data_IF_105359550908
#
_entry.id   IF_105359550908
#
_cell.length_a   1.000
_cell.length_b   1.000
_cell.length_c   1.000
_cell.angle_alpha   90.00
_cell.angle_beta   90.00
_cell.angle_gamma   90.00
#
_symmetry.space_group_name_H-M   'P 1'
#
loop_
_entity.id
_entity.type
_entity.pdbx_description
1 polymer ?
#
# COMPACT_ATOMS: atom_id res chain seq x y z
N UNK A 1 32.60 -66.52 15.77
CA UNK A 1 33.08 -67.01 17.11
C UNK A 1 33.49 -65.66 17.82
N UNK A 2 33.04 -65.12 18.60
CA UNK A 2 33.15 -65.69 19.87
C UNK A 2 34.09 -65.11 20.76
N UNK A 3 34.06 -63.37 21.59
CA UNK A 3 34.13 -63.43 22.28
C UNK A 3 35.48 -63.53 23.40
N UNK A 4 35.67 -62.55 24.15
CA UNK A 4 35.77 -62.42 25.58
C UNK A 4 36.83 -61.32 26.24
N UNK A 5 36.13 -60.42 26.98
CA UNK A 5 36.44 -59.97 28.47
C UNK A 5 37.69 -59.48 28.70
N UNK A 6 37.70 -58.01 29.17
CA UNK A 6 38.45 -57.48 30.77
C UNK A 6 37.75 -56.27 30.70
N UNK A 7 37.83 -56.08 32.42
CA UNK A 7 37.03 -54.14 32.78
C UNK A 7 38.08 -54.13 34.02
N UNK A 8 38.28 -53.04 34.13
CA UNK A 8 38.35 -52.15 34.97
C UNK A 8 38.65 -50.72 34.75
N UNK A 9 37.92 -49.89 35.28
CA UNK A 9 38.54 -48.16 36.21
C UNK A 9 39.63 -47.48 36.19
N UNK A 10 39.39 -46.41 35.98
CA UNK A 10 40.05 -45.22 36.61
C UNK A 10 40.20 -44.13 36.09
N UNK A 11 40.68 -42.65 37.02
CA UNK A 11 39.64 -41.46 36.48
C UNK A 11 40.32 -40.03 35.74
N UNK A 12 40.04 -39.16 35.27
CA UNK A 12 40.21 -37.67 36.01
C UNK A 12 39.52 -36.73 34.85
N UNK A 13 38.94 -35.89 35.18
CA UNK A 13 38.65 -35.07 35.86
C UNK A 13 37.57 -33.25 35.33
N UNK A 14 36.48 -32.67 35.85
CA UNK A 14 36.93 -31.80 35.16
C UNK A 14 35.13 -31.17 35.38
N UNK A 15 34.54 -31.11 36.64
CA UNK A 15 33.03 -30.36 37.02
C UNK A 15 32.76 -28.94 37.11
N UNK A 16 31.16 -28.71 36.67
CA UNK A 16 30.70 -27.53 37.64
C UNK A 16 31.21 -26.49 37.66
N UNK A 17 31.13 -25.10 38.12
CA UNK A 17 28.84 -24.86 38.29
C UNK A 17 28.85 -23.16 38.60
N UNK A 18 27.69 -22.76 38.37
CA UNK A 18 27.26 -21.91 39.54
C UNK A 18 27.21 -20.57 39.22
N UNK A 19 26.21 -20.02 38.80
CA UNK A 19 25.33 -18.63 39.39
C UNK A 19 26.02 -17.58 40.03
N UNK A 20 25.37 -16.11 39.54
CA UNK A 20 25.73 -15.18 40.43
C UNK A 20 24.22 -13.65 39.77
N UNK A 21 23.06 -13.85 40.21
CA UNK A 21 22.28 -12.41 40.01
C UNK A 21 23.08 -11.19 40.77
N UNK A 22 23.08 -9.95 39.55
CA UNK A 22 23.16 -9.10 40.33
C UNK A 22 22.02 -8.06 39.80
N UNK A 23 21.66 -7.46 40.85
CA UNK A 23 20.08 -6.47 41.17
C UNK A 23 20.78 -5.38 40.79
N UNK A 24 20.47 -4.74 40.06
CA UNK A 24 20.94 -2.76 40.38
C UNK A 24 19.58 -2.21 40.15
N UNK A 25 19.32 -1.58 41.03
CA UNK A 25 17.86 -0.70 41.38
C UNK A 25 18.50 0.76 40.61
N UNK A 26 17.75 0.84 39.60
CA UNK A 26 17.65 1.72 38.61
C UNK A 26 16.27 2.69 39.13
N UNK A 27 16.55 3.92 39.88
CA UNK A 27 15.79 4.61 40.08
C UNK A 27 14.71 5.00 39.50
N UNK A 28 13.16 4.67 39.18
CA UNK A 28 12.12 5.61 38.77
C UNK A 28 12.25 6.91 38.85
N UNK A 29 12.87 8.02 38.63
CA UNK A 29 12.43 8.91 38.32
C UNK A 29 11.07 9.53 37.97
N UNK A 30 10.03 9.47 38.76
CA UNK A 30 8.57 10.33 38.22
C UNK A 30 8.72 11.38 37.46
N UNK A 31 8.56 11.81 36.39
CA UNK A 31 8.39 13.30 36.19
C UNK A 31 7.06 13.23 36.93
N UNK A 32 6.84 14.26 37.56
CA UNK A 32 5.88 14.77 38.09
C UNK A 32 5.40 15.38 37.19
N UNK A 33 4.42 15.14 36.00
CA UNK A 33 3.61 16.24 34.87
C UNK A 33 2.30 16.47 35.46
N UNK A 34 2.61 18.25 36.27
CA UNK A 34 1.69 18.95 36.65
C UNK A 34 0.39 18.50 35.57
N UNK A 35 -0.62 18.47 36.29
CA UNK A 35 -2.07 18.65 36.26
C UNK A 35 -2.72 19.31 35.45
N UNK A 36 -2.53 20.33 34.74
CA UNK A 36 -3.23 21.04 34.36
C UNK A 36 -4.06 20.53 33.03
N UNK A 37 -5.10 20.42 33.81
CA UNK A 37 -6.81 20.35 33.01
C UNK A 37 -6.79 21.15 32.64
N UNK A 38 -6.21 21.62 31.01
CA UNK A 38 -7.01 22.31 30.04
C UNK A 38 -8.15 21.27 29.31
N UNK A 39 -9.38 21.83 29.45
CA UNK A 39 -10.43 21.67 29.29
C UNK A 39 -10.11 21.22 27.87
N UNK A 40 -10.02 19.99 27.15
CA UNK A 40 -10.08 19.49 25.95
C UNK A 40 -11.32 19.74 25.49
N UNK A 41 -11.62 20.47 24.83
CA UNK A 41 -13.34 20.51 24.08
C UNK A 41 -13.55 18.80 23.36
N UNK A 42 -14.53 18.62 23.03
CA UNK A 42 -14.13 17.44 22.62
C UNK A 42 -14.49 17.59 20.96
N UNK A 43 -13.50 16.46 20.14
CA UNK A 43 -13.41 16.60 19.19
C UNK A 43 -14.73 16.59 18.75
N UNK A 44 -14.70 17.85 17.23
CA UNK A 44 -16.63 18.00 16.59
C UNK A 44 -16.95 16.41 16.30
N UNK A 45 -18.49 15.65 16.18
CA UNK A 45 -18.41 14.79 16.18
C UNK A 45 -18.47 14.31 14.29
N UNK A 46 -18.07 13.28 14.26
CA UNK A 46 -18.60 12.75 12.61
C UNK A 46 -19.93 12.37 12.35
N UNK A 47 -21.51 13.33 11.92
CA UNK A 47 -22.38 13.38 11.62
C UNK A 47 -22.51 12.04 10.24
N UNK A 48 -21.37 11.55 9.67
CA UNK A 48 -21.90 10.72 8.32
C UNK A 48 -21.94 9.38 9.05
N UNK A 49 -21.50 9.05 10.60
CA UNK A 49 -22.15 7.78 11.37
C UNK A 49 -23.37 7.58 11.31
N UNK A 50 -24.09 9.10 11.59
CA UNK A 50 -25.49 8.80 12.12
C UNK A 50 -26.38 8.82 11.02
N UNK A 51 -26.26 8.42 9.49
CA UNK A 51 -26.92 8.42 8.31
C UNK A 51 -26.74 7.08 8.46
N UNK A 52 -28.20 6.25 7.91
CA UNK A 52 -28.52 4.79 7.27
C UNK A 52 -27.69 4.88 6.89
N UNK A 53 -26.81 3.35 6.94
CA UNK A 53 -25.52 2.87 5.97
C UNK A 53 -26.32 3.22 4.35
N UNK A 54 -27.53 2.71 3.87
CA UNK A 54 -28.37 2.30 2.81
C UNK A 54 -27.90 4.08 1.83
N UNK A 55 -28.62 4.68 2.95
CA UNK A 55 -28.59 6.15 1.87
C UNK A 55 -27.23 6.70 2.17
N UNK A 56 -26.38 6.74 2.87
CA UNK A 56 -24.84 7.09 2.67
C UNK A 56 -24.20 6.00 1.40
N UNK A 57 -24.72 5.06 1.19
CA UNK A 57 -24.50 4.01 -0.03
C UNK A 57 -24.67 4.70 -1.43
N UNK A 58 -25.93 4.74 -0.85
CA UNK A 58 -26.38 5.41 -2.56
C UNK A 58 -25.48 6.63 -2.64
N UNK A 59 -25.79 7.79 -2.26
CA UNK A 59 -25.30 9.06 -2.02
C UNK A 59 -23.55 8.49 -2.25
N UNK A 60 -22.97 7.99 -1.89
CA UNK A 60 -21.41 7.41 -2.33
C UNK A 60 -21.22 6.64 -3.16
N UNK A 61 -22.63 6.19 -4.38
CA UNK A 61 -22.41 5.65 -5.63
C UNK A 61 -22.58 6.57 -6.79
N UNK A 62 -22.93 8.04 -6.23
CA UNK A 62 -23.09 8.70 -7.67
C UNK A 62 -21.69 9.56 -7.16
N UNK A 63 -20.68 9.52 -6.55
CA UNK A 63 -19.37 9.85 -5.92
C UNK A 63 -18.14 9.56 -7.01
N UNK A 64 -17.28 9.73 -6.81
CA UNK A 64 -15.86 9.28 -7.72
C UNK A 64 -15.15 8.18 -6.75
N UNK A 65 -14.96 7.19 -7.17
CA UNK A 65 -13.73 6.36 -6.53
C UNK A 65 -12.91 6.87 -5.70
N UNK A 66 -12.17 7.93 -6.03
CA UNK A 66 -11.45 8.55 -5.20
C UNK A 66 -11.84 9.31 -3.79
N UNK A 67 -12.69 9.74 -4.25
CA UNK A 67 -14.16 10.05 -2.75
C UNK A 67 -14.00 8.92 -1.69
N UNK A 68 -14.76 7.91 -2.41
CA UNK A 68 -15.04 6.86 -1.67
C UNK A 68 -13.77 6.01 -0.71
N UNK A 69 -12.95 6.17 -1.63
CA UNK A 69 -11.36 5.77 -1.25
C UNK A 69 -11.04 6.82 0.30
N UNK A 70 -11.62 7.82 -0.08
CA UNK A 70 -10.68 9.02 0.91
C UNK A 70 -11.43 8.70 2.08
N UNK A 71 -13.11 8.59 2.12
CA UNK A 71 -13.80 8.42 3.35
C UNK A 71 -13.53 7.12 3.61
N UNK A 72 -13.32 6.32 3.55
CA UNK A 72 -12.89 4.67 3.54
C UNK A 72 -11.60 4.72 4.85
N UNK A 73 -10.64 5.33 4.20
CA UNK A 73 -9.63 5.52 4.92
C UNK A 73 -9.96 6.67 5.98
N UNK A 74 -10.78 7.11 6.14
CA UNK A 74 -10.95 8.78 7.13
C UNK A 74 -11.41 7.92 8.42
N UNK A 75 -11.93 7.02 8.83
CA UNK A 75 -12.50 5.89 9.98
C UNK A 75 -12.51 4.67 9.79
N UNK A 76 -11.73 4.21 10.67
CA UNK A 76 -11.97 2.43 10.92
C UNK A 76 -13.32 1.70 10.67
N UNK A 77 -14.55 2.45 10.89
CA UNK A 77 -15.91 2.29 10.62
C UNK A 77 -16.07 1.78 9.12
N UNK A 78 -15.64 3.68 9.04
CA UNK A 78 -15.76 3.35 7.10
C UNK A 78 -15.05 2.15 6.27
N UNK A 79 -13.99 2.44 6.98
CA UNK A 79 -13.14 1.42 6.10
C UNK A 79 -13.29 -0.10 5.73
N UNK A 80 -14.04 -0.65 7.47
CA UNK A 80 -14.86 -2.06 7.31
C UNK A 80 -15.44 -2.13 6.67
N UNK A 81 -16.33 -1.05 6.67
CA UNK A 81 -17.99 -1.30 6.09
C UNK A 81 -17.42 -1.01 4.40
N UNK A 82 -16.91 -0.34 3.79
CA UNK A 82 -17.14 0.60 2.50
C UNK A 82 -15.46 0.02 1.35
N UNK A 83 -14.41 -0.85 2.23
CA UNK A 83 -13.21 -1.41 1.54
C UNK A 83 -13.23 -2.58 1.91
N UNK A 84 -13.74 -3.27 2.91
CA UNK A 84 -13.45 -4.52 3.47
C UNK A 84 -14.51 -5.17 3.54
N UNK A 85 -15.75 -4.94 3.25
CA UNK A 85 -16.90 -5.57 2.98
C UNK A 85 -17.59 -5.76 1.29
N UNK A 86 -17.82 -7.13 1.24
CA UNK A 86 -18.04 -7.27 -0.27
C UNK A 86 -19.09 -6.81 -0.41
N UNK A 87 -20.54 -6.69 0.23
CA UNK A 87 -21.41 -6.37 0.32
C UNK A 87 -21.55 -4.81 -0.34
N UNK A 88 -20.68 -3.97 0.42
CA UNK A 88 -20.44 -2.87 -0.68
C UNK A 88 -19.79 -2.19 -2.06
N UNK A 89 -19.70 -3.69 -2.59
CA UNK A 89 -19.20 -3.50 -3.94
C UNK A 89 -20.06 -3.20 -5.18
N UNK A 90 -21.11 -2.84 -5.23
CA UNK A 90 -22.10 -2.20 -6.18
C UNK A 90 -21.60 -0.51 -6.01
N UNK A 91 -21.35 0.20 -4.69
CA UNK A 91 -21.35 1.32 -5.16
C UNK A 91 -19.65 1.91 -5.69
N UNK A 92 -18.97 0.46 -5.62
CA UNK A 92 -17.48 1.16 -6.10
C UNK A 92 -17.73 0.80 -7.81
N UNK A 93 -18.42 -0.55 -7.98
CA UNK A 93 -19.12 -0.75 -9.39
C UNK A 93 -19.43 0.88 -10.12
N UNK A 94 -20.56 1.16 -9.80
CA UNK A 94 -21.33 2.06 -10.17
C UNK A 94 -20.93 3.05 -10.26
N UNK A 95 -20.13 3.57 -9.44
CA UNK A 95 -19.36 4.55 -8.95
C UNK A 95 -18.01 4.92 -10.27
N UNK A 96 -17.40 3.75 -10.29
CA UNK A 96 -16.44 3.36 -11.16
C UNK A 96 -17.24 3.72 -12.86
N UNK A 97 -18.11 2.78 -13.04
CA UNK A 97 -19.07 2.98 -14.29
C UNK A 97 -19.35 4.93 -14.41
N UNK A 98 -19.93 5.50 -13.81
CA UNK A 98 -20.04 6.43 -13.84
C UNK A 98 -19.25 7.50 -14.14
N UNK A 99 -18.16 7.11 -13.56
CA UNK A 99 -16.45 7.98 -13.57
C UNK A 99 -16.19 8.97 -15.28
N UNK A 100 -16.57 10.10 -15.19
CA UNK A 100 -15.88 10.61 -15.90
C UNK A 100 -14.65 11.63 -16.34
N UNK A 101 -13.68 11.50 -17.31
CA UNK A 101 -14.28 11.41 -19.00
C UNK A 101 -14.60 10.17 -19.63
N UNK A 102 -14.37 8.82 -18.92
CA UNK A 102 -14.12 8.09 -19.31
C UNK A 102 -14.60 6.89 -18.38
N UNK A 103 -15.66 6.01 -18.57
CA UNK A 103 -15.51 5.13 -17.64
C UNK A 103 -14.12 4.64 -17.19
N UNK A 104 -14.24 3.77 -15.85
CA UNK A 104 -12.92 3.38 -15.76
C UNK A 104 -12.77 1.24 -15.72
N UNK A 105 -12.36 1.20 -16.41
CA UNK A 105 -12.55 -0.57 -16.69
C UNK A 105 -12.24 -1.22 -15.55
N UNK A 106 -12.95 -2.83 -15.84
CA UNK A 106 -12.81 -3.40 -14.66
C UNK A 106 -11.64 -3.87 -14.12
N UNK A 107 -11.65 -4.13 -12.98
CA UNK A 107 -10.78 -4.55 -11.98
C UNK A 107 -10.24 -5.98 -12.34
N UNK A 108 -8.78 -6.06 -12.67
CA UNK A 108 -8.47 -7.86 -12.72
C UNK A 108 -8.70 -8.57 -11.87
N UNK A 109 -8.84 -9.95 -12.01
CA UNK A 109 -9.46 -10.83 -10.51
C UNK A 109 -8.41 -10.81 -9.49
N UNK A 110 -7.02 -10.04 -9.61
CA UNK A 110 -6.39 -9.72 -8.36
C UNK A 110 -6.37 -8.43 -7.56
N UNK A 111 -7.13 -7.85 -7.96
CA UNK A 111 -7.88 -6.32 -7.41
C UNK A 111 -9.11 -6.76 -6.85
N UNK A 112 -9.75 -6.05 -5.86
CA UNK A 112 -11.02 -5.65 -5.42
C UNK A 112 -10.95 -4.39 -5.76
N UNK A 113 -12.24 -3.75 -5.76
CA UNK A 113 -12.54 -2.43 -6.09
C UNK A 113 -11.65 -1.21 -5.69
N UNK A 114 -11.68 -1.62 -3.90
CA UNK A 114 -11.28 -0.71 -3.24
C UNK A 114 -10.22 -0.52 -3.10
N UNK A 115 -9.09 -1.35 -3.49
CA UNK A 115 -7.74 -1.95 -4.13
C UNK A 115 -7.14 -1.04 -5.40
N UNK A 116 -8.15 -1.57 -6.16
CA UNK A 116 -8.35 -1.15 -7.56
C UNK A 116 -8.06 0.78 -7.80
N UNK A 117 -9.49 1.25 -6.63
CA UNK A 117 -9.63 2.60 -6.68
C UNK A 117 -7.65 3.12 -6.20
N UNK A 118 -7.48 2.52 -5.00
CA UNK A 118 -6.47 2.97 -3.94
C UNK A 118 -4.98 2.69 -5.74
N UNK A 119 -4.88 1.50 -6.27
CA UNK A 119 -3.87 1.71 -7.28
C UNK A 119 -3.96 2.85 -8.29
N UNK A 120 -5.64 3.56 -8.64
CA UNK A 120 -5.59 4.31 -9.29
C UNK A 120 -5.38 5.94 -9.02
N UNK A 121 -5.37 5.97 -7.66
CA UNK A 121 -5.65 7.07 -7.10
C UNK A 121 -4.60 8.00 -5.83
N UNK A 122 -4.29 6.69 -5.16
CA UNK A 122 -3.38 7.28 -4.07
C UNK A 122 -1.74 7.66 -4.53
N UNK A 123 -1.52 7.98 -3.91
CA UNK A 123 -0.34 8.78 -3.97
C UNK A 123 0.89 7.76 -3.72
N UNK A 124 1.90 7.82 -4.67
CA UNK A 124 2.93 6.58 -4.86
C UNK A 124 4.66 7.53 -4.57
N UNK A 125 5.09 5.93 -4.57
CA UNK A 125 6.69 6.87 -4.62
C UNK A 125 6.75 6.68 -5.99
N UNK A 126 8.14 7.69 -6.44
CA UNK A 126 8.35 7.65 -8.00
C UNK A 126 9.66 6.97 -7.70
N UNK A 127 9.87 6.34 -9.55
CA UNK A 127 10.40 5.17 -9.87
C UNK A 127 12.32 5.56 -9.24
N UNK A 128 12.82 6.75 -9.66
CA UNK A 128 13.92 6.94 -9.65
C UNK A 128 14.37 7.73 -8.51
N UNK A 129 13.78 8.98 -7.89
CA UNK A 129 13.83 9.60 -6.86
C UNK A 129 13.29 8.86 -5.61
N UNK A 130 12.62 7.79 -5.42
CA UNK A 130 11.80 7.41 -4.37
C UNK A 130 11.01 8.06 -3.54
N UNK A 131 10.69 9.68 -3.81
CA UNK A 131 10.09 10.74 -3.31
C UNK A 131 8.63 10.52 -3.22
N UNK A 132 7.83 10.44 -2.34
CA UNK A 132 6.19 10.91 -2.67
C UNK A 132 5.69 11.42 -3.75
N UNK A 133 5.44 10.92 -4.76
CA UNK A 133 4.38 12.05 -5.61
C UNK A 133 3.06 11.45 -5.53
N UNK A 134 2.60 13.08 -6.04
CA UNK A 134 0.67 13.05 -5.67
C UNK A 134 0.33 12.73 -7.21
N UNK A 135 1.30 12.73 -8.36
CA UNK A 135 0.88 12.44 -9.87
C UNK A 135 0.58 11.05 -9.66
N UNK A 136 -0.45 10.91 -10.26
CA UNK A 136 -1.14 9.62 -11.33
C UNK A 136 0.30 8.52 -12.14
N UNK A 137 -0.27 7.27 -12.23
CA UNK A 137 0.53 6.35 -12.81
C UNK A 137 1.16 7.37 -14.13
N UNK A 138 2.49 6.75 -14.61
CA UNK A 138 2.76 7.01 -16.21
C UNK A 138 2.31 6.44 -17.07
N UNK A 139 2.79 4.35 -16.12
CA UNK A 139 1.96 3.52 -17.13
C UNK A 139 1.53 2.77 -16.04
N UNK A 140 0.07 2.74 -15.80
CA UNK A 140 -0.51 1.28 -15.65
C UNK A 140 -0.04 0.13 -15.58
N UNK A 141 0.13 -0.40 -16.40
CA UNK A 141 0.78 -1.34 -16.76
C UNK A 141 1.82 -1.68 -16.03
N UNK A 142 3.10 -0.97 -16.16
CA UNK A 142 4.13 -0.87 -15.69
C UNK A 142 4.15 -0.40 -14.18
N UNK A 143 3.40 -0.11 -13.67
CA UNK A 143 2.99 0.43 -11.74
C UNK A 143 3.86 1.53 -11.86
N UNK A 144 4.52 2.71 -12.99
CA UNK A 144 5.32 3.39 -13.00
C UNK A 144 4.70 4.92 -12.52
N UNK A 145 5.50 5.65 -11.45
CA UNK A 145 5.51 6.61 -11.26
C UNK A 145 6.83 7.84 -11.08
N UNK A 146 6.52 9.07 -11.44
CA UNK A 146 7.31 10.09 -11.42
C UNK A 146 6.99 11.20 -10.32
N UNK A 147 7.80 11.87 -9.97
CA UNK A 147 7.75 13.30 -9.16
C UNK A 147 7.91 14.37 -9.96
N UNK A 148 7.35 14.55 -11.23
CA UNK A 148 6.61 15.82 -11.60
C UNK A 148 8.18 16.36 -12.52
N UNK A 149 9.26 15.92 -11.84
CA UNK A 149 10.59 16.58 -12.36
C UNK A 149 11.34 15.74 -13.55
N UNK A 150 12.04 16.47 -14.06
CA UNK A 150 12.19 16.05 -15.93
C UNK A 150 13.47 15.06 -15.09
N UNK A 151 14.12 15.61 -14.67
CA UNK A 151 15.53 14.67 -14.52
C UNK A 151 14.90 13.15 -14.42
N UNK A 152 13.97 13.10 -13.41
CA UNK A 152 13.87 11.52 -13.41
C UNK A 152 13.00 10.73 -14.15
N UNK A 153 12.37 11.73 -15.03
CA UNK A 153 11.71 10.92 -15.95
C UNK A 153 12.52 10.62 -17.26
N UNK A 154 13.75 11.52 -17.72
CA UNK A 154 14.68 11.11 -18.31
C UNK A 154 16.07 9.93 -17.43
N UNK A 155 15.99 10.32 -16.56
CA UNK A 155 17.17 8.87 -16.14
C UNK A 155 16.39 7.65 -16.28
N UNK A 156 15.08 7.71 -15.82
CA UNK A 156 14.47 6.27 -16.22
C UNK A 156 14.54 5.99 -17.59
N UNK A 157 14.05 6.99 -18.72
CA UNK A 157 14.11 6.66 -20.09
C UNK A 157 15.35 6.01 -20.39
N UNK A 158 16.60 6.77 -20.10
CA UNK A 158 18.13 6.24 -20.68
C UNK A 158 18.13 5.14 -20.24
N UNK A 159 17.91 4.68 -18.95
CA UNK A 159 18.04 3.22 -18.08
C UNK A 159 17.02 2.11 -18.03
N UNK A 160 16.12 2.84 -19.04
CA UNK A 160 15.19 0.87 -18.69
C UNK A 160 14.53 1.46 -20.22
N UNK A 161 13.97 2.63 -20.64
CA UNK A 161 13.29 2.68 -22.03
C UNK A 161 13.85 2.08 -23.33
N UNK A 162 13.28 1.63 -24.06
CA UNK A 162 13.73 1.02 -25.75
C UNK A 162 12.96 1.92 -26.15
N UNK A 163 13.54 2.25 -27.26
CA UNK A 163 12.61 3.25 -28.28
C UNK A 163 12.77 2.00 -29.69
N UNK A 164 11.00 1.59 -29.82
CA UNK A 164 11.18 0.14 -31.09
C UNK A 164 11.15 1.01 -32.39
N UNK A 165 12.30 0.99 -32.63
CA UNK A 165 12.18 1.03 -34.31
C UNK A 165 11.48 0.55 -35.01
N UNK A 166 10.11 0.97 -35.78
CA UNK A 166 9.09 -0.06 -36.97
C UNK A 166 9.92 -0.39 -37.71
N UNK A 167 11.34 -0.66 -37.75
CA UNK A 167 11.50 -0.87 -39.48
C UNK A 167 11.25 -2.44 -39.65
N UNK A 168 10.19 -2.99 -40.34
CA UNK A 168 9.31 -3.92 -40.66
C UNK A 168 8.49 -4.10 -40.03
N UNK A 169 7.53 -3.70 -39.59
CA UNK A 169 6.46 -3.16 -38.77
C UNK A 169 4.88 -3.79 -39.08
N UNK A 170 5.22 -5.32 -40.05
CA UNK A 170 4.27 -5.89 -40.30
C UNK A 170 4.54 -7.52 -39.64
N UNK A 171 5.30 -7.35 -39.44
CA UNK A 171 6.14 -9.28 -38.90
C UNK A 171 5.58 -9.24 -37.22
N UNK A 172 5.36 -7.74 -36.32
CA UNK A 172 5.39 -8.18 -35.04
C UNK A 172 4.72 -7.15 -35.01
N UNK A 173 4.01 -6.86 -35.79
CA UNK A 173 2.71 -5.43 -35.15
C UNK A 173 2.09 -5.78 -34.43
N UNK A 174 1.55 -6.89 -33.99
CA UNK A 174 0.54 -7.82 -33.42
C UNK A 174 1.21 -7.49 -31.76
N UNK A 175 2.35 -8.38 -31.93
CA UNK A 175 3.47 -8.04 -30.26
C UNK A 175 3.39 -6.50 -30.03
N UNK A 176 3.69 -5.71 -30.94
CA UNK A 176 3.90 -4.39 -30.73
C UNK A 176 2.89 -3.42 -29.75
N UNK A 177 1.80 -3.99 -30.29
CA UNK A 177 0.21 -3.72 -29.80
C UNK A 177 0.06 -3.87 -28.28
N UNK A 178 0.60 -4.78 -27.56
CA UNK A 178 0.44 -5.55 -26.77
C UNK A 178 1.96 -5.09 -25.44
N UNK A 179 2.61 -4.31 -26.25
CA UNK A 179 3.83 -3.61 -25.34
C UNK A 179 3.30 -2.81 -24.36
N UNK A 180 3.23 -2.23 -23.41
CA UNK A 180 3.54 -1.66 -22.41
C UNK A 180 3.86 -0.24 -22.80
N UNK A 181 3.05 0.63 -22.94
CA UNK A 181 2.97 2.35 -23.10
C UNK A 181 3.06 3.16 -22.28
N UNK A 182 3.69 3.85 -21.65
CA UNK A 182 3.65 5.01 -20.99
C UNK A 182 2.18 6.17 -21.34
N UNK A 183 1.28 5.87 -20.66
CA UNK A 183 0.19 6.52 -21.10
C UNK A 183 -0.31 8.04 -20.94
N UNK A 184 0.67 8.87 -19.88
CA UNK A 184 0.68 9.89 -19.70
C UNK A 184 2.64 10.48 -20.46
N UNK A 185 2.37 10.66 -21.41
CA UNK A 185 3.56 11.24 -22.25
C UNK A 185 4.25 12.70 -21.64
N UNK A 186 3.04 13.36 -20.69
CA UNK A 186 4.02 14.46 -19.87
C UNK A 186 2.98 14.87 -18.71
N UNK A 187 3.59 15.34 -17.79
CA UNK A 187 2.99 15.83 -16.48
C UNK A 187 2.87 16.97 -16.50
N UNK A 188 1.23 17.74 -16.78
CA UNK A 188 1.45 19.33 -17.10
C UNK A 188 2.25 20.04 -16.31
N UNK A 189 2.71 20.94 -16.71
CA UNK A 189 3.54 22.21 -16.23
C UNK A 189 2.97 22.85 -14.64
#
# INVERSE_FOLDING_TARGET
MVDNTAKSSGPQLGSSDSNQISTTQRSKKRFKRDNERTQREDPPRCHLNTIPLEILAEILSYTTPRDILALARSNKFFCATFANNPSSTFIWKRSRADFNPNAIPDPTPNFTEASYAAFLFDPGKCEVCKKKSKLMYASFTLRLRFCGKPHCKTKWRSDQAEEIQTLGANRYKLLTEWMPRAEIRDFGK
#
